data_IF_827108770565
#
_entry.id   IF_827108770565
#
_cell.length_a   1.000
_cell.length_b   1.000
_cell.length_c   1.000
_cell.angle_alpha   90.00
_cell.angle_beta   90.00
_cell.angle_gamma   90.00
#
_symmetry.space_group_name_H-M   'P 1'
#
loop_
_entity.id
_entity.type
_entity.pdbx_description
1 polymer ?
#
# COMPACT_ATOMS: atom_id res chain seq x y z
N UNK A 1 3.43 9.90 12.62
CA UNK A 1 1.78 10.60 12.21
C UNK A 1 1.39 9.10 10.57
N UNK A 2 0.08 8.65 11.26
CA UNK A 2 -0.26 7.81 10.10
C UNK A 2 -1.76 8.63 9.74
N UNK A 3 -2.29 8.33 8.63
CA UNK A 3 -4.05 8.99 8.05
C UNK A 3 -4.61 8.07 7.45
N UNK A 4 -6.02 8.09 8.15
CA UNK A 4 -6.74 7.69 6.55
C UNK A 4 -7.78 8.08 6.93
N UNK A 5 -8.67 8.41 5.28
CA UNK A 5 -9.86 9.30 5.64
C UNK A 5 -11.03 9.65 6.67
N UNK A 6 -11.03 8.78 7.54
CA UNK A 6 -11.98 8.88 8.45
C UNK A 6 -11.01 9.61 10.07
N UNK A 7 -9.84 8.95 9.99
CA UNK A 7 -8.74 9.34 10.95
C UNK A 7 -7.82 9.79 10.93
N UNK A 8 -6.87 10.63 11.59
CA UNK A 8 -5.38 10.74 12.01
C UNK A 8 -4.57 9.63 13.56
N UNK A 9 -4.05 8.97 13.25
CA UNK A 9 -3.52 8.55 13.96
C UNK A 9 -1.80 8.98 14.59
N UNK A 10 -1.46 9.36 15.49
CA UNK A 10 -0.12 9.50 16.49
C UNK A 10 0.08 7.96 16.74
N UNK A 11 1.05 7.69 15.96
CA UNK A 11 2.22 7.01 16.76
C UNK A 11 3.34 6.91 17.33
N UNK A 12 3.48 5.81 18.15
CA UNK A 12 5.02 5.86 18.95
C UNK A 12 5.62 4.36 18.82
N UNK A 13 6.68 4.38 19.50
CA UNK A 13 7.65 3.11 19.17
C UNK A 13 6.66 1.72 19.57
N UNK A 14 6.58 0.46 19.12
CA UNK A 14 5.86 -0.04 19.14
C UNK A 14 4.95 -0.30 18.52
N UNK A 15 4.15 0.75 18.90
CA UNK A 15 2.76 0.93 17.77
C UNK A 15 2.64 -0.03 16.56
N UNK A 16 1.02 -0.37 16.69
CA UNK A 16 1.07 -1.33 15.10
C UNK A 16 -0.33 -0.23 14.85
N UNK A 17 -0.50 -0.26 13.62
CA UNK A 17 -1.50 0.32 12.61
C UNK A 17 -1.73 -0.61 11.58
N UNK A 18 -3.05 -1.20 11.70
CA UNK A 18 -3.38 -2.10 10.10
C UNK A 18 -4.45 -1.51 9.72
N UNK A 19 -4.19 -1.51 8.53
CA UNK A 19 -4.75 -0.78 7.56
C UNK A 19 -5.85 -1.51 6.51
N UNK A 20 -7.14 -1.36 6.19
CA UNK A 20 -7.55 -2.66 5.30
C UNK A 20 -7.17 -2.16 3.79
N UNK A 21 -6.99 -3.19 3.35
CA UNK A 21 -6.25 -3.05 1.80
C UNK A 21 -7.21 -1.99 0.88
N UNK A 22 -8.25 -2.09 1.24
CA UNK A 22 -9.05 -0.97 -0.02
C UNK A 22 -8.95 0.54 1.10
N UNK A 23 -7.95 1.05 1.61
CA UNK A 23 -8.65 2.19 2.75
C UNK A 23 -7.22 3.16 2.05
N UNK A 24 -7.58 4.52 1.31
CA UNK A 24 -6.30 4.98 1.04
C UNK A 24 -5.77 5.29 2.66
N UNK A 25 -4.36 5.49 2.58
CA UNK A 25 -3.38 5.94 3.67
C UNK A 25 -2.29 6.95 3.11
N UNK A 26 -1.82 7.91 4.66
CA UNK A 26 -0.77 8.04 4.30
C UNK A 26 -0.02 8.17 5.50
N UNK A 27 1.67 8.26 5.25
CA UNK A 27 2.05 7.65 6.70
C UNK A 27 3.52 9.22 6.91
N UNK A 28 3.61 9.87 7.95
CA UNK A 28 4.83 10.84 7.43
C UNK A 28 5.71 10.37 8.58
N UNK A 29 6.75 9.74 8.74
CA UNK A 29 7.86 9.78 9.73
C UNK A 29 8.34 11.11 10.21
N UNK A 30 8.85 11.12 11.61
CA UNK A 30 9.84 11.76 11.75
C UNK A 30 11.10 11.79 11.30
N UNK A 31 12.18 12.62 11.37
CA UNK A 31 13.32 12.67 11.10
C UNK A 31 14.26 11.49 11.23
N UNK A 32 14.14 10.95 12.69
CA UNK A 32 14.46 9.87 13.23
C UNK A 32 13.83 8.74 13.59
N UNK A 33 12.89 8.34 12.49
CA UNK A 33 11.72 7.33 12.96
C UNK A 33 12.09 6.37 11.97
N UNK A 34 11.88 5.14 12.48
CA UNK A 34 12.07 3.63 11.44
C UNK A 34 10.74 2.88 11.24
N UNK A 35 10.09 3.21 10.59
CA UNK A 35 8.68 2.90 9.75
C UNK A 35 8.99 1.43 9.33
N UNK A 36 8.34 0.26 9.67
CA UNK A 36 8.52 -0.88 8.76
C UNK A 36 6.79 -1.24 8.70
N UNK A 37 6.72 -1.82 7.50
CA UNK A 37 5.41 -2.43 6.88
C UNK A 37 5.46 -3.32 6.28
N UNK A 38 4.13 -4.44 6.70
CA UNK A 38 3.71 -5.66 5.49
C UNK A 38 2.98 -5.03 4.76
N UNK A 39 2.65 -5.03 3.72
CA UNK A 39 1.72 -5.13 2.62
C UNK A 39 1.88 -6.88 2.21
N UNK A 40 0.75 -7.16 2.26
CA UNK A 40 0.41 -9.00 1.95
C UNK A 40 -1.03 -8.82 1.01
N UNK A 41 -0.94 -9.86 0.15
CA UNK A 41 -2.39 -10.28 -0.70
C UNK A 41 -2.86 -10.90 0.76
N UNK A 42 -4.17 -11.14 0.92
CA UNK A 42 -5.15 -12.15 1.39
C UNK A 42 -5.05 -13.85 0.94
N UNK A 43 -4.59 -13.57 0.04
CA UNK A 43 -4.21 -15.43 -0.44
C UNK A 43 -2.75 -15.57 0.03
N UNK A 44 -2.30 -14.72 0.67
CA UNK A 44 -0.93 -15.80 1.20
C UNK A 44 -1.23 -16.38 2.85
N UNK A 45 -2.69 -15.70 3.05
CA UNK A 45 -3.56 -16.26 4.35
C UNK A 45 -3.86 -18.05 4.17
N UNK A 46 -5.08 -17.16 3.16
CA UNK A 46 -6.44 -18.25 2.62
C UNK A 46 -6.07 -19.50 1.84
N UNK A 47 -4.66 -18.99 0.75
CA UNK A 47 -4.34 -19.95 0.51
C UNK A 47 -5.12 -19.82 -1.27
N UNK A 48 -6.27 -19.79 -1.00
CA UNK A 48 -7.29 -19.90 -2.34
C UNK A 48 -8.07 -18.56 -2.00
N UNK A 49 -8.62 -18.05 -2.80
CA UNK A 49 -10.38 -17.11 -2.30
C UNK A 49 -11.61 -17.74 -2.21
N UNK A 50 -11.61 -18.98 -2.23
CA UNK A 50 -12.42 -19.62 -1.90
C UNK A 50 -12.61 -20.65 -1.30
N UNK A 51 -11.41 -20.91 -0.34
CA UNK A 51 -11.34 -21.52 0.95
C UNK A 51 -12.29 -20.94 2.20
N UNK A 52 -12.89 -22.03 2.55
CA UNK A 52 -13.65 -21.97 4.21
C UNK A 52 -12.74 -21.17 5.16
N UNK A 53 -11.63 -20.56 5.31
CA UNK A 53 -10.69 -19.12 5.87
C UNK A 53 -11.37 -18.32 5.43
N UNK A 54 -11.05 -18.35 3.96
CA UNK A 54 -11.29 -16.74 3.08
C UNK A 54 -12.92 -16.27 2.98
N UNK A 55 -13.52 -17.35 3.66
CA UNK A 55 -15.16 -17.30 3.38
C UNK A 55 -16.02 -16.78 4.80
N UNK A 56 -14.83 -17.37 5.87
CA UNK A 56 -15.61 -17.59 7.04
C UNK A 56 -14.56 -16.07 7.89
N UNK A 57 -13.37 -15.77 7.10
CA UNK A 57 -12.62 -15.09 8.20
C UNK A 57 -12.42 -13.66 7.69
N UNK A 58 -11.67 -13.75 6.37
CA UNK A 58 -10.97 -13.05 5.68
C UNK A 58 -11.75 -12.11 4.70
N UNK A 59 -12.77 -12.66 4.04
CA UNK A 59 -13.89 -11.84 3.32
C UNK A 59 -14.84 -10.62 4.74
N UNK A 60 -15.23 -11.29 5.29
CA UNK A 60 -16.35 -9.88 5.84
C UNK A 60 -15.00 -9.65 7.41
N UNK A 61 -13.96 -9.74 7.40
CA UNK A 61 -12.84 -8.50 7.84
C UNK A 61 -12.51 -7.57 6.51
N UNK A 62 -12.29 -7.89 5.62
CA UNK A 62 -12.05 -7.13 4.03
C UNK A 62 -12.95 -6.26 4.25
N UNK A 63 -13.85 -6.69 4.18
CA UNK A 63 -15.22 -6.11 3.95
C UNK A 63 -16.26 -5.37 5.23
N UNK A 64 -15.66 -5.29 5.60
CA UNK A 64 -16.54 -4.94 7.35
C UNK A 64 -16.10 -2.96 6.91
N UNK A 65 -17.49 -2.19 7.13
CA UNK A 65 -17.04 -0.74 7.03
C UNK A 65 -16.52 -0.16 7.98
N UNK A 66 -16.85 -0.71 9.08
CA UNK A 66 -16.17 -0.23 10.47
C UNK A 66 -14.38 -0.01 10.36
N UNK A 67 -13.91 -1.26 9.63
CA UNK A 67 -12.27 -1.40 9.67
C UNK A 67 -11.75 -1.16 8.17
N UNK A 68 -11.28 0.43 8.02
CA UNK A 68 -10.72 1.38 7.44
C UNK A 68 -9.09 0.91 7.81
N UNK A 69 -9.07 1.09 9.39
CA UNK A 69 -7.96 0.77 10.79
C UNK A 69 -7.60 0.36 11.56
N UNK A 70 -7.24 -0.13 11.87
CA UNK A 70 -7.08 -0.54 13.55
C UNK A 70 -5.68 -0.46 13.85
N UNK A 71 -5.97 0.26 15.13
CA UNK A 71 -4.52 0.87 15.67
C UNK A 71 -4.63 0.25 17.42
N UNK A 72 -2.92 -0.65 17.39
CA UNK A 72 -2.98 -1.40 18.54
C UNK A 72 -1.92 -0.50 19.54
N UNK A 73 -2.11 0.11 20.49
CA UNK A 73 -1.44 0.30 21.42
C UNK A 73 -0.22 -0.67 22.55
N UNK A 74 0.90 0.03 21.96
CA UNK A 74 1.59 -1.38 22.41
C UNK A 74 2.23 -1.40 24.38
N UNK A 75 1.47 -0.41 25.25
CA UNK A 75 1.38 -0.30 26.50
C UNK A 75 0.37 -0.62 26.73
N UNK A 76 -0.82 -1.28 26.10
CA UNK A 76 -1.99 -1.74 26.35
C UNK A 76 -1.99 -3.80 26.25
N UNK A 77 -1.44 -3.68 24.87
CA UNK A 77 -1.58 -4.92 24.33
C UNK A 77 -0.59 -5.08 23.22
N UNK A 78 0.13 -5.74 23.55
CA UNK A 78 1.18 -5.96 22.49
C UNK A 78 1.46 -7.33 21.59
N UNK A 79 0.54 -7.74 21.75
CA UNK A 79 0.02 -9.51 20.85
C UNK A 79 0.45 -8.77 19.34
N UNK A 80 -0.83 -7.67 18.73
CA UNK A 80 -0.21 -7.61 17.21
C UNK A 80 1.28 -7.20 16.95
N UNK A 81 2.12 -6.24 18.28
CA UNK A 81 3.69 -6.18 17.77
C UNK A 81 4.27 -7.46 17.75
N UNK A 82 3.76 -8.23 18.49
CA UNK A 82 4.25 -9.02 18.95
C UNK A 82 5.12 -10.19 17.58
N UNK A 83 2.78 -10.57 17.02
CA UNK A 83 3.03 -11.19 15.75
C UNK A 83 3.97 -10.60 14.44
N UNK A 84 3.67 -9.03 14.58
CA UNK A 84 4.63 -8.13 13.40
C UNK A 84 5.76 -8.98 13.24
N UNK A 85 6.29 -8.86 14.84
CA UNK A 85 7.95 -8.74 14.95
C UNK A 85 8.27 -10.28 14.30
N UNK A 86 7.54 -11.22 14.84
CA UNK A 86 7.83 -12.48 13.94
C UNK A 86 7.65 -12.89 12.80
N UNK A 87 6.85 -12.18 12.33
CA UNK A 87 6.54 -11.99 10.69
C UNK A 87 8.47 -11.14 10.02
N UNK A 88 8.48 -10.38 10.91
CA UNK A 88 8.96 -9.02 10.25
C UNK A 88 10.75 -9.82 9.96
N UNK A 89 11.09 -10.77 11.46
CA UNK A 89 12.06 -11.13 11.89
C UNK A 89 12.34 -12.65 11.08
N UNK A 90 11.20 -13.20 10.82
CA UNK A 90 11.52 -14.54 9.97
C UNK A 90 11.88 -13.99 8.43
N UNK A 91 10.88 -13.42 7.85
CA UNK A 91 11.55 -12.35 6.98
C UNK A 91 12.41 -11.83 6.28
N UNK A 92 13.00 -11.40 7.12
CA UNK A 92 14.39 -10.67 7.43
C UNK A 92 15.77 -11.71 7.54
N UNK A 93 15.47 -13.05 8.31
CA UNK A 93 16.31 -13.83 7.96
C UNK A 93 16.28 -14.85 7.23
N UNK A 94 15.37 -14.68 6.04
CA UNK A 94 14.69 -16.16 5.83
C UNK A 94 15.58 -17.28 5.83
N UNK A 95 14.97 -17.42 6.71
CA UNK A 95 15.87 -19.13 7.42
C UNK A 95 14.45 -20.34 6.56
N UNK A 96 15.33 -21.90 6.44
CA UNK A 96 14.21 -22.87 6.20
C UNK A 96 12.96 -22.79 6.82
N UNK A 97 12.26 -22.64 5.90
CA UNK A 97 10.73 -22.60 6.38
C UNK A 97 9.74 -21.20 6.57
N UNK A 98 11.01 -19.70 6.66
CA UNK A 98 9.96 -18.82 6.71
C UNK A 98 8.92 -18.17 6.71
N UNK A 99 8.42 -18.97 5.28
CA UNK A 99 7.54 -18.42 4.48
C UNK A 99 6.30 -18.67 5.69
N UNK A 100 6.14 -20.13 6.13
CA UNK A 100 5.56 -20.66 7.14
C UNK A 100 5.27 -19.78 8.57
N UNK A 101 6.22 -19.14 8.91
CA UNK A 101 6.35 -18.14 10.20
C UNK A 101 4.91 -17.25 10.10
N UNK A 102 5.77 -16.52 8.52
CA UNK A 102 5.16 -14.95 8.07
C UNK A 102 3.86 -15.26 8.04
N UNK A 103 3.16 -16.68 7.21
CA UNK A 103 1.86 -17.25 7.09
C UNK A 103 1.38 -16.98 8.42
N UNK A 104 1.76 -17.70 9.21
CA UNK A 104 1.07 -17.99 10.07
C UNK A 104 0.95 -16.78 11.38
N UNK A 105 2.05 -16.11 11.61
CA UNK A 105 1.77 -14.70 12.57
C UNK A 105 0.40 -13.97 11.63
N UNK A 106 0.97 -13.57 10.34
CA UNK A 106 -0.36 -12.58 9.47
C UNK A 106 -1.22 -13.47 9.54
N UNK A 107 -1.59 -14.46 10.07
CA UNK A 107 -3.11 -15.72 10.09
C UNK A 107 -3.62 -15.19 11.40
N UNK A 108 -2.39 -15.37 12.25
CA UNK A 108 -2.92 -14.69 13.95
C UNK A 108 -3.58 -13.02 14.34
N UNK A 109 -2.63 -12.35 13.15
CA UNK A 109 -3.41 -10.91 13.47
C UNK A 109 -4.38 -11.01 12.48
N UNK A 110 -4.74 -11.60 11.75
CA UNK A 110 -6.30 -11.68 10.83
C UNK A 110 -7.08 -11.90 12.00
N UNK A 111 -6.88 -13.05 12.71
CA UNK A 111 -7.81 -13.66 13.70
C UNK A 111 -8.08 -12.62 14.79
N UNK A 112 -6.88 -11.98 15.26
CA UNK A 112 -6.90 -11.36 16.16
C UNK A 112 -8.05 -9.50 15.77
N UNK A 113 -7.71 -9.52 14.60
CA UNK A 113 -8.46 -8.39 13.71
C UNK A 113 -10.12 -8.96 14.17
N UNK A 114 -10.49 -10.19 13.81
CA UNK A 114 -11.67 -10.67 13.05
C UNK A 114 -12.52 -10.65 14.59
N UNK A 115 -11.86 -11.29 15.79
CA UNK A 115 -12.70 -10.97 17.07
C UNK A 115 -12.40 -9.71 17.73
N UNK A 116 -11.18 -8.77 17.52
CA UNK A 116 -11.63 -6.94 18.09
C UNK A 116 -12.89 -6.53 17.20
N UNK A 117 -13.27 -6.96 15.77
CA UNK A 117 -14.01 -5.87 14.61
C UNK A 117 -15.28 -6.74 15.04
N UNK A 118 -15.43 -8.03 15.00
CA UNK A 118 -16.56 -8.70 14.40
C UNK A 118 -17.74 -8.54 13.56
N UNK A 119 -17.03 -8.53 12.88
CA UNK A 119 -17.93 -8.19 11.10
C UNK A 119 -18.67 -8.98 11.29
N UNK A 120 -19.67 -8.29 10.61
CA UNK A 120 -21.48 -8.94 10.62
C UNK A 120 -21.77 -8.39 12.01
N UNK A 121 -21.49 -7.81 12.97
CA UNK A 121 -22.74 -7.73 14.23
C UNK A 121 -23.05 -5.86 13.98
N UNK A 122 -22.11 -4.73 13.41
CA UNK A 122 -22.39 -3.68 12.85
C UNK A 122 -23.30 -3.16 11.48
N UNK A 123 -23.97 -2.24 12.13
CA UNK A 123 -24.47 -1.61 10.53
C UNK A 123 -23.63 -1.18 9.64
N UNK A 124 -24.28 -1.21 8.60
CA UNK A 124 -23.48 -0.94 7.26
C UNK A 124 -23.03 0.22 6.94
N UNK A 125 -21.53 0.48 7.71
CA UNK A 125 -21.12 1.96 7.11
C UNK A 125 -20.93 2.26 5.49
N UNK A 126 -21.48 3.22 4.93
CA UNK A 126 -22.49 3.83 4.09
C UNK A 126 -20.94 4.48 3.16
N UNK A 127 -19.70 3.67 2.57
CA UNK A 127 -18.90 4.45 2.24
C UNK A 127 -19.33 5.73 1.72
N UNK A 128 -18.04 6.74 2.08
CA UNK A 128 -18.25 8.14 1.53
C UNK A 128 -18.72 8.63 0.49
N UNK A 129 -19.53 9.45 -0.26
CA UNK A 129 -19.50 9.57 -1.93
C UNK A 129 -17.62 9.95 -1.91
N UNK A 130 -17.29 10.85 -1.58
CA UNK A 130 -15.70 10.94 -1.68
C UNK A 130 -14.63 9.99 -1.81
N UNK A 131 -14.79 8.76 -0.73
CA UNK A 131 -14.02 7.69 -0.85
C UNK A 131 -14.41 6.57 -2.21
N UNK A 132 -15.96 6.78 -2.55
CA UNK A 132 -16.18 5.57 -3.51
C UNK A 132 -15.87 6.54 -5.18
N UNK A 133 -15.78 7.91 -4.87
CA UNK A 133 -15.24 8.71 -5.85
C UNK A 133 -13.57 9.08 -6.15
N UNK A 134 -13.16 8.61 -5.44
CA UNK A 134 -11.77 8.22 -5.24
C UNK A 134 -11.08 7.33 -6.19
N UNK A 135 -12.08 5.84 -5.19
CA UNK A 135 -11.25 4.74 -5.61
C UNK A 135 -11.75 4.43 -7.40
N UNK A 136 -12.65 5.20 -7.59
CA UNK A 136 -13.25 5.26 -9.00
C UNK A 136 -11.76 5.49 -10.09
N UNK A 137 -11.10 6.85 -9.55
CA UNK A 137 -10.38 7.82 -10.16
C UNK A 137 -8.80 7.27 -9.71
N UNK A 138 -8.62 6.49 -9.21
CA UNK A 138 -7.55 5.39 -8.44
C UNK A 138 -7.35 4.62 -9.26
N UNK A 139 -8.42 3.26 -9.48
CA UNK A 139 -8.30 2.28 -10.60
C UNK A 139 -8.43 2.59 -11.77
N UNK A 140 -8.82 3.86 -12.29
CA UNK A 140 -8.39 4.51 -13.47
C UNK A 140 -6.90 4.85 -13.80
N UNK A 141 -6.45 5.83 -13.15
CA UNK A 141 -5.05 6.07 -13.10
C UNK A 141 -4.56 4.49 -13.14
N UNK A 142 -4.29 3.49 -12.18
CA UNK A 142 -3.87 2.14 -12.05
C UNK A 142 -4.24 1.38 -13.03
N UNK A 143 -4.73 1.42 -13.94
CA UNK A 143 -5.16 1.14 -15.44
C UNK A 143 -4.26 1.55 -16.86
N UNK A 144 -4.16 2.94 -16.28
CA UNK A 144 -3.96 3.62 -17.65
C UNK A 144 -2.25 4.17 -17.42
N UNK A 145 -1.66 4.22 -16.07
CA UNK A 145 -0.85 5.04 -15.84
C UNK A 145 0.63 5.70 -16.98
N UNK A 146 0.73 4.35 -17.79
CA UNK A 146 1.63 4.23 -18.51
C UNK A 146 0.88 5.11 -20.25
N UNK A 147 -0.26 5.37 -20.27
CA UNK A 147 -0.70 6.26 -21.16
C UNK A 147 -0.92 7.53 -20.84
N UNK A 148 -1.01 8.87 -21.86
CA UNK A 148 -1.33 10.42 -21.44
C UNK A 148 -2.68 10.36 -20.68
N UNK A 149 -2.38 11.02 -19.35
CA UNK A 149 -3.56 11.13 -18.45
C UNK A 149 -3.59 12.25 -18.18
N UNK A 150 -4.85 13.21 -18.68
CA UNK A 150 -5.01 14.44 -17.76
C UNK A 150 -5.97 14.35 -16.69
N UNK A 151 -6.33 15.91 -15.72
CA UNK A 151 -7.15 15.80 -14.73
C UNK A 151 -8.21 15.83 -15.41
N UNK A 152 -8.66 15.59 -17.01
CA UNK A 152 -10.28 15.71 -17.28
C UNK A 152 -10.68 14.01 -17.36
N UNK A 153 -9.75 13.09 -17.64
CA UNK A 153 -9.99 11.81 -17.62
C UNK A 153 -9.91 11.23 -16.41
N UNK A 154 -8.93 11.62 -15.79
CA UNK A 154 -9.52 11.52 -14.24
C UNK A 154 -10.54 11.71 -13.39
N UNK A 155 -11.11 13.25 -13.67
CA UNK A 155 -12.21 13.11 -13.22
C UNK A 155 -13.30 12.32 -13.69
N UNK A 156 -13.38 12.60 -14.99
CA UNK A 156 -14.46 11.73 -15.79
C UNK A 156 -14.60 10.13 -15.74
N UNK A 157 -13.92 9.68 -15.51
CA UNK A 157 -13.77 8.20 -14.88
C UNK A 157 -14.59 8.12 -13.46
N UNK A 158 -15.03 9.53 -12.34
CA UNK A 158 -16.04 9.46 -10.88
C UNK A 158 -16.94 9.99 -11.59
N UNK A 159 -16.91 10.29 -12.58
CA UNK A 159 -18.07 11.51 -13.25
C UNK A 159 -18.25 13.16 -12.29
N UNK A 160 -17.61 13.39 -12.20
CA UNK A 160 -17.15 14.86 -12.03
C UNK A 160 -16.43 15.60 -12.24
N UNK A 161 -16.56 16.95 -12.18
CA UNK A 161 -15.60 17.89 -12.27
C UNK A 161 -14.27 17.96 -12.33
N UNK A 162 -13.61 18.63 -12.90
CA UNK A 162 -11.40 18.68 -12.66
C UNK A 162 -11.91 19.45 -11.24
N UNK A 163 -12.59 20.40 -11.01
CA UNK A 163 -12.70 21.04 -9.76
C UNK A 163 -12.83 20.60 -8.22
N UNK A 164 -13.76 19.53 -8.76
CA UNK A 164 -13.96 18.43 -7.90
C UNK A 164 -13.28 17.30 -7.60
N UNK A 165 -12.35 16.65 -8.82
CA UNK A 165 -11.62 16.00 -9.10
C UNK A 165 -10.20 16.15 -7.94
N UNK A 166 -9.74 17.58 -8.15
CA UNK A 166 -8.97 18.28 -7.34
C UNK A 166 -9.15 18.56 -6.22
N UNK A 167 -10.13 18.79 -5.77
CA UNK A 167 -10.48 18.56 -4.24
C UNK A 167 -10.74 17.35 -3.35
N UNK A 168 -11.51 16.46 -4.39
CA UNK A 168 -10.94 15.39 -3.60
C UNK A 168 -9.75 14.05 -3.32
N UNK A 169 -8.90 14.61 -4.16
CA UNK A 169 -7.49 14.58 -4.02
C UNK A 169 -6.61 14.96 -2.89
N UNK A 170 -6.80 16.26 -3.12
CA UNK A 170 -6.25 17.20 -1.69
C UNK A 170 -6.94 16.68 -0.36
N UNK A 171 -8.35 16.39 -0.62
CA UNK A 171 -8.78 16.41 1.23
C UNK A 171 -8.16 14.74 0.77
N UNK A 172 -8.09 13.90 0.36
CA UNK A 172 -7.93 12.27 0.69
C UNK A 172 -6.78 11.98 0.26
N UNK A 173 -5.72 12.50 -0.62
CA UNK A 173 -4.55 11.67 -0.46
C UNK A 173 -3.52 13.14 -0.14
N UNK A 174 -3.93 13.88 -0.39
CA UNK A 174 -2.85 15.42 0.12
C UNK A 174 -1.87 15.50 -1.13
N UNK A 175 -1.96 14.94 -2.75
CA UNK A 175 -1.69 15.07 -3.39
C UNK A 175 -2.45 15.99 -4.52
N UNK A 176 -1.98 16.51 -5.94
CA UNK A 176 -2.69 16.95 -7.03
C UNK A 176 -2.92 15.30 -7.63
N UNK A 177 -3.88 15.12 -8.47
CA UNK A 177 -4.18 14.15 -9.62
C UNK A 177 -2.47 13.47 -10.05
N UNK A 178 -1.98 14.79 -10.81
CA UNK A 178 -1.04 14.40 -11.82
C UNK A 178 0.31 14.07 -10.99
N UNK A 179 0.52 14.68 -9.70
CA UNK A 179 1.54 14.42 -8.83
C UNK A 179 1.10 12.95 -8.27
N UNK A 180 0.05 12.71 -8.07
CA UNK A 180 -0.14 11.24 -7.95
C UNK A 180 0.30 9.78 -9.26
N UNK A 181 -0.31 10.28 -10.11
CA UNK A 181 -0.06 9.50 -11.55
C UNK A 181 2.00 9.52 -12.00
N UNK A 182 2.48 10.58 -11.25
CA UNK A 182 4.60 10.76 -11.30
C UNK A 182 4.38 9.80 -10.22
N UNK A 183 3.90 10.00 -9.13
CA UNK A 183 4.69 8.89 -7.98
C UNK A 183 4.21 7.64 -8.62
N UNK A 184 2.92 7.14 -9.06
CA UNK A 184 2.97 5.57 -9.22
C UNK A 184 3.24 4.94 -10.22
N UNK A 185 3.60 5.83 -11.12
CA UNK A 185 4.43 5.74 -12.39
C UNK A 185 6.30 5.19 -12.15
N UNK A 186 6.53 6.11 -11.01
CA UNK A 186 8.20 5.95 -10.29
C UNK A 186 8.05 4.57 -9.47
N UNK A 187 6.58 4.48 -8.69
CA UNK A 187 6.90 3.30 -7.99
C UNK A 187 6.43 1.41 -9.12
N UNK A 188 6.03 1.85 -9.93
CA UNK A 188 5.82 1.14 -11.41
C UNK A 188 7.36 0.43 -11.94
N UNK A 189 8.04 1.60 -11.61
CA UNK A 189 9.46 2.24 -12.62
C UNK A 189 10.72 1.75 -11.86
N UNK A 190 10.87 1.70 -9.94
CA UNK A 190 11.03 1.11 -8.99
C UNK A 190 11.40 -0.17 -8.98
N UNK A 191 9.91 -0.96 -9.15
CA UNK A 191 9.35 -2.19 -9.40
C UNK A 191 10.22 -3.13 -10.41
N UNK A 192 9.97 -2.47 -11.65
CA UNK A 192 10.41 -2.97 -12.82
C UNK A 192 11.93 -3.06 -12.56
N UNK A 193 12.32 -1.80 -12.17
CA UNK A 193 14.15 -1.99 -12.14
C UNK A 193 14.54 -3.20 -10.91
N UNK A 194 13.67 -3.73 -10.38
CA UNK A 194 14.32 -4.74 -9.71
C UNK A 194 14.20 -6.24 -10.09
N UNK A 195 12.92 -6.40 -10.75
CA UNK A 195 12.07 -7.58 -11.19
C UNK A 195 13.02 -7.70 -12.71
N UNK A 196 12.88 -6.41 -13.27
CA UNK A 196 13.93 -6.59 -15.10
C UNK A 196 14.96 -6.37 -14.59
N UNK A 197 16.46 -6.86 -14.10
CA UNK A 197 17.75 -6.04 -14.18
C UNK A 197 18.26 -5.93 -15.34
N UNK A 198 18.16 -6.64 -16.46
CA UNK A 198 18.57 -6.68 -17.74
C UNK A 198 17.48 -5.86 -18.28
N UNK A 199 16.79 -5.11 -18.30
CA UNK A 199 16.12 -4.13 -19.21
C UNK A 199 16.64 -3.02 -18.71
N UNK A 200 16.71 -2.16 -20.05
CA UNK A 200 17.82 -0.88 -19.89
C UNK A 200 16.53 0.04 -19.30
N UNK A 201 16.75 1.35 -18.77
CA UNK A 201 16.69 2.42 -18.06
C UNK A 201 15.63 3.18 -18.95
N UNK A 202 15.92 3.20 -20.17
CA UNK A 202 15.30 3.96 -21.56
C UNK A 202 13.44 2.96 -21.96
N UNK A 203 13.67 2.00 -21.72
CA UNK A 203 12.90 0.91 -21.85
C UNK A 203 11.91 1.11 -20.49
N UNK A 204 12.34 0.85 -19.13
CA UNK A 204 11.51 0.98 -18.29
C UNK A 204 10.93 2.66 -18.01
N UNK A 205 11.24 3.62 -18.07
CA UNK A 205 10.73 4.91 -18.61
C UNK A 205 9.86 4.65 -19.13
N UNK A 206 10.17 4.38 -20.63
CA UNK A 206 8.67 4.51 -22.03
C UNK A 206 7.97 3.10 -20.87
N UNK A 207 7.53 2.86 -20.55
CA UNK A 207 7.08 1.27 -20.02
C UNK A 207 6.23 2.00 -18.79
N UNK A 208 6.71 3.29 -18.08
CA UNK A 208 5.65 3.66 -17.15
C UNK A 208 5.01 5.07 -17.20
N UNK A 209 5.69 5.38 -18.93
CA UNK A 209 4.36 6.06 -19.24
C UNK A 209 5.48 8.04 -19.60
N UNK A 210 7.02 7.81 -19.03
CA UNK A 210 7.65 8.91 -19.53
C UNK A 210 8.33 8.72 -20.94
N UNK A 211 7.98 10.51 -21.48
CA UNK A 211 8.52 10.66 -22.66
C UNK A 211 9.99 10.62 -23.09
N UNK A 212 10.55 11.11 -21.81
CA UNK A 212 12.28 10.67 -22.14
C UNK A 212 12.69 10.37 -20.54
N UNK A 213 14.02 9.27 -20.76
CA UNK A 213 14.61 9.11 -19.69
C UNK A 213 14.94 9.81 -18.79
N UNK A 214 15.26 11.53 -19.18
CA UNK A 214 15.50 12.28 -18.15
C UNK A 214 14.73 12.51 -17.21
N UNK A 215 13.42 12.76 -17.54
CA UNK A 215 12.49 13.52 -17.01
C UNK A 215 12.07 11.91 -15.96
N UNK A 216 12.16 10.76 -16.30
CA UNK A 216 12.11 10.05 -15.90
C UNK A 216 13.14 9.85 -14.17
N UNK A 217 14.64 9.89 -14.78
CA UNK A 217 15.98 10.02 -13.68
C UNK A 217 15.80 11.03 -12.76
N UNK A 218 15.18 12.13 -13.24
CA UNK A 218 15.23 13.37 -12.28
C UNK A 218 13.75 12.96 -11.38
N UNK A 219 12.99 12.98 -11.84
CA UNK A 219 11.31 12.11 -10.87
C UNK A 219 11.84 10.87 -10.28
N UNK A 220 12.23 10.24 -10.39
CA UNK A 220 12.91 8.71 -9.45
C UNK A 220 13.89 9.86 -8.43
N UNK A 221 14.76 10.41 -8.73
CA UNK A 221 15.69 11.06 -7.83
C UNK A 221 15.05 11.89 -6.60
N UNK A 222 13.96 11.99 -6.96
CA UNK A 222 13.09 13.61 -6.30
C UNK A 222 12.54 12.58 -5.09
N UNK A 223 11.89 11.32 -5.71
CA UNK A 223 10.91 10.11 -4.58
C UNK A 223 11.55 8.93 -3.95
N UNK A 224 13.11 8.91 -4.53
CA UNK A 224 13.69 7.95 -3.93
C UNK A 224 14.91 8.36 -3.34
N UNK A 225 15.27 9.69 -3.87
CA UNK A 225 16.76 9.99 -3.23
C UNK A 225 18.17 9.82 -4.08
N UNK A 226 17.59 8.61 -4.51
CA UNK A 226 18.73 7.97 -5.45
C UNK A 226 18.14 7.92 -7.41
N UNK A 227 19.48 7.53 -8.28
CA UNK A 227 19.16 7.51 -9.31
C UNK A 227 18.72 6.35 -9.85
N UNK A 228 17.72 6.17 -10.74
CA UNK A 228 17.90 4.45 -11.15
C UNK A 228 18.35 3.30 -11.27
N UNK A 229 19.28 4.24 -11.87
CA UNK A 229 21.14 3.16 -11.96
C UNK A 229 21.77 2.88 -10.63
N UNK A 230 21.38 3.74 -9.58
CA UNK A 230 21.89 3.17 -7.99
C UNK A 230 20.50 2.59 -7.63
N UNK A 231 19.65 2.85 -7.71
CA UNK A 231 18.48 1.88 -7.03
C UNK A 231 19.09 0.67 -7.34
N UNK A 232 18.46 0.18 -8.99
CA UNK A 232 19.34 -1.13 -9.20
C UNK A 232 20.19 -1.75 -8.57
N UNK A 233 21.32 -1.09 -8.21
CA UNK A 233 22.84 -1.12 -8.45
C UNK A 233 22.27 -1.85 -6.52
N UNK A 234 21.91 -1.23 -5.93
CA UNK A 234 21.67 -1.14 -4.18
C UNK A 234 20.93 -2.85 -3.70
N UNK A 235 19.73 -3.11 -4.83
CA UNK A 235 18.46 -4.13 -4.86
C UNK A 235 18.91 -5.31 -5.50
N UNK A 236 19.46 -5.23 -6.56
CA UNK A 236 19.68 -6.21 -7.00
C UNK A 236 21.24 -6.93 -6.60
N UNK A 237 22.28 -6.05 -6.31
CA UNK A 237 23.47 -6.88 -4.98
C UNK A 237 23.06 -7.45 -3.71
N UNK A 238 21.76 -6.52 -3.24
CA UNK A 238 21.46 -7.90 -1.88
C UNK A 238 20.28 -7.89 -1.84
N UNK A 239 20.26 -9.11 -0.98
CA UNK A 239 18.65 -9.78 -1.06
C UNK A 239 17.50 -9.04 -0.16
N UNK A 240 16.88 -8.78 -0.65
CA UNK A 240 15.69 -7.92 -0.67
C UNK A 240 15.84 -7.30 1.09
N UNK A 241 16.20 -6.36 1.55
CA UNK A 241 15.76 -5.51 2.84
C UNK A 241 14.17 -4.45 2.98
N UNK A 242 13.54 -4.83 1.50
CA UNK A 242 12.02 -3.91 1.66
C UNK A 242 10.90 -5.20 0.87
N UNK A 243 10.83 -5.84 1.75
CA UNK A 243 9.83 -6.63 1.46
C UNK A 243 8.25 -6.00 0.52
N UNK A 244 8.59 -5.96 -0.50
CA UNK A 244 7.06 -5.67 -1.04
C UNK A 244 6.72 -6.81 -1.54
N UNK A 245 5.53 -7.37 -0.70
CA UNK A 245 5.12 -8.30 -1.58
C UNK A 245 3.39 -8.55 -2.50
N UNK A 246 3.96 -7.79 -3.44
CA UNK A 246 2.68 -7.37 -4.03
C UNK A 246 2.25 -8.85 -5.07
N UNK A 247 1.34 -9.65 -4.55
CA UNK A 247 1.01 -10.94 -5.60
C UNK A 247 -0.48 -10.85 -5.74
#
# INVERSE_FOLDING_TARGET
TAKVPSQTFSLKQGDILVINGNTLHYAVAAPECDLRSFVFSPALVTGSGDSAMAEKYIRPLLTCPSFSAFYSDSDFDDTMARYFRTAFTALAQESFGFEFTVREALSQICLFLYGRLQPGTTAEAVPSLDEERIKKMLTYIHGHFDEPITVSDIAGAAAISQRECLRCFQKTIQLSPIQYVLKYRIMQGADQLVKEPSKCITAIAAACGFDSQSHFAKTFKHFYANTPRQYRKSHVSTPIKEAVFSI
#
